data_IF_145563581311
#
_entry.id   IF_145563581311
#
_cell.length_a   1.000
_cell.length_b   1.000
_cell.length_c   1.000
_cell.angle_alpha   90.00
_cell.angle_beta   90.00
_cell.angle_gamma   90.00
#
_symmetry.space_group_name_H-M   'P 1'
#
loop_
_entity.id
_entity.type
_entity.pdbx_description
1 polymer ?
#
# COMPACT_ATOMS: atom_id res chain seq x y z
N UNK A 1 -30.62 59.26 46.84
CA UNK A 1 -30.29 57.68 45.71
C UNK A 1 -30.69 57.55 44.52
N UNK A 2 -29.83 58.12 43.99
CA UNK A 2 -31.17 58.90 42.36
C UNK A 2 -29.80 57.83 41.49
N UNK A 3 -30.75 56.59 41.05
CA UNK A 3 -29.98 55.28 40.51
C UNK A 3 -30.02 55.95 38.69
N UNK A 4 -28.79 56.23 38.21
CA UNK A 4 -28.95 56.59 36.65
C UNK A 4 -29.05 55.65 35.73
N UNK A 5 -30.18 55.58 34.87
CA UNK A 5 -30.36 54.56 33.74
C UNK A 5 -29.23 54.90 33.17
N UNK A 6 -28.43 53.88 32.27
CA UNK A 6 -27.91 53.75 31.51
C UNK A 6 -28.62 53.01 30.03
N UNK A 7 -28.51 54.38 29.55
CA UNK A 7 -29.46 53.94 27.89
C UNK A 7 -28.58 53.63 27.02
N UNK A 8 -28.27 52.33 26.44
CA UNK A 8 -27.34 51.76 25.75
C UNK A 8 -28.02 51.71 24.10
N UNK A 9 -27.45 53.22 23.32
CA UNK A 9 -28.18 53.33 22.27
C UNK A 9 -27.63 52.22 21.19
N UNK A 10 -28.47 52.04 19.90
CA UNK A 10 -28.03 50.50 19.03
C UNK A 10 -27.22 50.70 18.50
N UNK A 11 -26.43 51.74 18.10
CA UNK A 11 -25.22 52.58 18.09
C UNK A 11 -23.96 51.47 18.26
N UNK A 12 -24.17 51.53 19.83
CA UNK A 12 -22.98 50.87 20.33
C UNK A 12 -23.04 49.51 20.68
N UNK A 13 -24.48 48.98 20.37
CA UNK A 13 -24.53 47.72 20.46
C UNK A 13 -24.30 47.07 18.94
N UNK A 14 -24.48 47.39 18.13
CA UNK A 14 -24.18 47.08 16.53
C UNK A 14 -22.44 47.13 16.70
N UNK A 15 -21.97 48.74 17.38
CA UNK A 15 -20.31 48.20 17.27
C UNK A 15 -19.75 47.53 17.69
N UNK A 16 -20.54 46.85 18.91
CA UNK A 16 -19.80 45.82 19.62
C UNK A 16 -20.05 44.37 18.84
N UNK A 17 -20.85 44.22 18.25
CA UNK A 17 -21.57 42.76 17.89
C UNK A 17 -20.57 42.85 16.23
N UNK A 18 -19.71 43.80 15.70
CA UNK A 18 -18.95 43.88 14.78
C UNK A 18 -17.81 43.42 15.06
N UNK A 19 -17.43 44.57 16.41
CA UNK A 19 -16.51 43.99 16.98
C UNK A 19 -16.35 42.22 17.57
N UNK A 20 -17.03 42.00 17.68
CA UNK A 20 -16.84 40.79 18.70
C UNK A 20 -17.30 39.81 17.16
N UNK A 21 -17.44 39.93 15.76
CA UNK A 21 -17.74 39.24 15.44
C UNK A 21 -16.61 39.30 13.77
N UNK A 22 -16.20 40.97 13.75
CA UNK A 22 -15.41 41.52 12.69
C UNK A 22 -14.13 40.68 12.51
N UNK A 23 -14.07 39.21 12.77
CA UNK A 23 -12.95 38.60 12.15
C UNK A 23 -13.13 37.88 11.84
N UNK A 24 -14.02 37.87 10.54
CA UNK A 24 -14.69 36.82 9.40
C UNK A 24 -13.78 36.17 8.84
N UNK A 25 -12.68 36.99 8.27
CA UNK A 25 -11.38 36.88 7.42
C UNK A 25 -10.34 36.24 7.90
N UNK A 26 -10.09 36.05 8.98
CA UNK A 26 -8.69 35.50 9.58
C UNK A 26 -9.48 33.76 10.22
N UNK A 27 -10.57 33.83 10.17
CA UNK A 27 -11.55 32.29 10.52
C UNK A 27 -11.59 31.76 8.91
N UNK A 28 -11.70 32.41 8.15
CA UNK A 28 -11.41 31.91 6.44
C UNK A 28 -10.21 31.36 6.19
N UNK A 29 -9.05 31.51 6.65
CA UNK A 29 -7.78 31.43 6.04
C UNK A 29 -7.47 30.16 8.14
N UNK A 30 -7.54 29.95 8.50
CA UNK A 30 -7.61 28.68 9.79
C UNK A 30 -8.71 27.66 9.29
N UNK A 31 -10.19 28.00 8.97
CA UNK A 31 -10.89 26.86 8.70
C UNK A 31 -10.40 26.08 7.26
N UNK A 32 -9.71 27.11 6.27
CA UNK A 32 -9.54 26.37 4.84
C UNK A 32 -8.07 25.75 5.23
N UNK A 33 -7.50 25.99 6.05
CA UNK A 33 -6.37 25.03 6.47
C UNK A 33 -6.71 23.56 7.48
N UNK A 34 -8.37 23.74 7.93
CA UNK A 34 -8.84 22.51 8.59
C UNK A 34 -10.12 22.00 7.20
N UNK A 35 -9.93 22.63 6.50
CA UNK A 35 -10.95 22.15 5.30
C UNK A 35 -10.45 21.24 4.28
N UNK A 36 -9.40 22.12 3.72
CA UNK A 36 -8.56 21.77 2.79
C UNK A 36 -7.50 20.30 3.13
N UNK A 37 -7.98 19.46 2.15
CA UNK A 37 -7.45 17.82 2.81
C UNK A 37 -5.81 18.29 2.55
N UNK A 38 -4.70 18.16 3.58
CA UNK A 38 -3.66 17.55 4.14
C UNK A 38 -3.17 16.75 3.03
N UNK A 39 -2.38 17.16 2.10
CA UNK A 39 -1.25 16.36 0.92
C UNK A 39 0.33 16.17 2.22
N UNK A 40 0.39 14.94 1.96
CA UNK A 40 2.02 14.68 2.09
C UNK A 40 2.32 13.69 1.76
N UNK A 41 3.84 14.55 1.16
CA UNK A 41 4.96 13.71 0.56
C UNK A 41 6.48 13.66 1.56
N UNK A 42 6.71 12.56 1.70
CA UNK A 42 7.67 12.14 2.51
C UNK A 42 8.42 11.18 1.33
N UNK A 43 9.92 11.70 2.10
CA UNK A 43 11.34 11.17 1.17
C UNK A 43 12.00 10.34 2.50
N UNK A 44 11.95 9.08 1.82
CA UNK A 44 12.84 8.46 3.08
C UNK A 44 14.32 7.86 2.37
N UNK A 45 15.81 8.12 2.76
CA UNK A 45 16.93 7.30 2.61
C UNK A 45 16.91 5.97 3.64
N UNK A 46 16.94 5.02 3.21
CA UNK A 46 17.14 3.67 4.49
C UNK A 46 18.92 3.21 3.93
N UNK A 47 19.24 2.34 4.76
CA UNK A 47 20.63 1.98 3.91
C UNK A 47 20.70 1.58 5.28
N UNK A 48 21.80 0.40 5.30
CA UNK A 48 22.24 -0.56 6.54
C UNK A 48 23.76 -1.54 6.00
N UNK A 49 24.32 -1.41 6.96
CA UNK A 49 26.01 -2.12 6.56
C UNK A 49 25.92 -3.16 8.20
N UNK A 50 26.63 -4.49 7.55
CA UNK A 50 26.83 -5.34 8.29
C UNK A 50 25.51 -6.91 7.84
N UNK A 51 25.60 -7.87 8.46
CA UNK A 51 25.09 -9.28 8.10
C UNK A 51 23.46 -9.07 9.02
N UNK A 52 22.25 -9.19 8.81
CA UNK A 52 21.09 -9.26 9.20
C UNK A 52 20.97 -10.90 9.20
N UNK A 53 20.29 -11.53 9.88
CA UNK A 53 19.83 -12.71 9.68
C UNK A 53 18.27 -12.85 9.16
N UNK A 54 17.73 -11.61 8.89
CA UNK A 54 16.47 -11.84 7.95
C UNK A 54 16.71 -10.85 6.80
N UNK A 55 17.97 -10.74 6.20
CA UNK A 55 18.19 -9.84 5.13
C UNK A 55 16.84 -9.40 3.64
N UNK A 56 16.79 -8.28 3.88
CA UNK A 56 15.43 -8.13 2.98
C UNK A 56 14.53 -9.31 2.94
N UNK A 57 14.12 -9.74 3.56
CA UNK A 57 12.91 -11.11 4.10
C UNK A 57 11.59 -10.32 3.70
N UNK A 58 11.13 -8.90 4.07
CA UNK A 58 10.01 -8.48 3.76
C UNK A 58 10.17 -7.10 3.57
N UNK A 59 11.53 -5.97 3.55
CA UNK A 59 11.33 -4.68 2.88
C UNK A 59 11.79 -4.76 1.80
N UNK A 60 12.23 -5.72 0.85
CA UNK A 60 13.31 -5.90 -0.31
C UNK A 60 14.25 -4.99 -0.41
N UNK A 61 15.27 -4.87 0.89
CA UNK A 61 16.04 -4.33 0.70
C UNK A 61 17.46 -5.03 1.28
N UNK A 62 17.93 -5.46 0.09
CA UNK A 62 18.87 -6.89 0.30
C UNK A 62 20.34 -6.14 0.31
N UNK A 63 20.29 -5.48 -1.02
CA UNK A 63 22.04 -4.89 -1.14
C UNK A 63 22.31 -4.49 0.04
N UNK A 64 23.55 -4.35 0.73
CA UNK A 64 24.54 -3.26 1.35
C UNK A 64 24.65 -1.94 0.92
N UNK A 65 23.71 -0.98 0.17
CA UNK A 65 23.63 0.02 -0.62
C UNK A 65 22.20 1.04 0.35
N UNK A 66 22.43 1.88 -0.11
CA UNK A 66 21.13 3.24 0.18
C UNK A 66 19.79 3.12 -1.13
N UNK A 67 19.00 2.78 -0.58
CA UNK A 67 17.63 2.91 -0.72
C UNK A 67 16.90 4.09 -0.44
N UNK A 68 16.41 4.40 -1.68
CA UNK A 68 15.69 5.57 -1.74
C UNK A 68 13.82 5.27 -1.69
N UNK A 69 13.15 5.98 -0.80
CA UNK A 69 11.92 5.19 -0.82
C UNK A 69 11.46 6.38 -0.45
N UNK A 70 10.10 6.56 -1.68
CA UNK A 70 9.39 7.71 -1.58
C UNK A 70 7.77 7.48 -1.47
N UNK A 71 7.45 8.06 -0.52
CA UNK A 71 5.72 8.13 0.07
C UNK A 71 5.37 9.21 -0.45
N UNK A 72 4.07 9.13 -0.67
CA UNK A 72 3.15 10.18 -1.14
C UNK A 72 1.62 9.79 -0.78
N UNK A 73 0.68 11.03 0.06
CA UNK A 73 -0.56 10.92 0.35
C UNK A 73 -0.78 11.82 -0.16
N UNK A 74 -1.66 12.14 -1.50
CA UNK A 74 -1.90 13.15 -1.87
C UNK A 74 -3.39 13.08 -1.89
N UNK A 75 -4.27 13.75 -1.30
CA UNK A 75 -6.04 13.90 -1.11
C UNK A 75 -6.52 15.35 -1.76
N UNK A 76 -7.32 15.75 -2.46
CA UNK A 76 -7.84 16.76 -3.04
C UNK A 76 -9.31 16.20 -3.27
N UNK A 77 -10.27 17.54 -2.64
CA UNK A 77 -11.27 17.70 -2.48
C UNK A 77 -11.84 18.98 -3.69
N UNK A 78 -13.03 18.29 -4.45
CA UNK A 78 -13.68 19.12 -4.91
C UNK A 78 -15.30 19.36 -4.56
N UNK A 79 -14.96 21.20 -3.87
CA UNK A 79 -15.88 21.44 -2.83
C UNK A 79 -17.27 22.11 -3.80
N UNK A 80 -17.56 21.84 -5.27
CA UNK A 80 -18.38 21.35 -6.22
C UNK A 80 -19.58 20.74 -6.17
N UNK A 81 -18.55 19.53 -6.23
CA UNK A 81 -19.54 18.03 -6.22
C UNK A 81 -19.47 17.05 -5.26
N UNK A 82 -18.32 17.48 -4.13
CA UNK A 82 -18.35 16.76 -3.28
C UNK A 82 -17.22 15.34 -3.15
N UNK A 83 -16.39 15.58 -4.68
CA UNK A 83 -15.54 14.61 -4.92
C UNK A 83 -14.56 14.49 -4.13
N UNK A 84 -13.63 13.78 -3.85
CA UNK A 84 -12.99 13.40 -3.13
C UNK A 84 -11.82 12.66 -4.10
N UNK A 85 -10.68 12.56 -4.67
CA UNK A 85 -9.42 12.29 -5.12
C UNK A 85 -8.25 11.74 -4.42
N UNK A 86 -7.80 10.89 -4.12
CA UNK A 86 -7.11 10.24 -3.35
C UNK A 86 -5.98 9.50 -4.26
N UNK A 87 -4.29 9.61 -3.95
CA UNK A 87 -3.73 8.99 -4.51
C UNK A 87 -2.51 8.57 -3.34
N UNK A 88 -2.29 7.62 -2.66
CA UNK A 88 -1.32 6.79 -2.09
C UNK A 88 -0.60 6.16 -2.90
N UNK A 89 1.30 6.37 -2.60
CA UNK A 89 2.33 5.74 -3.09
C UNK A 89 2.70 5.29 -1.82
N UNK A 90 3.26 4.02 -1.89
CA UNK A 90 4.03 3.88 -0.36
C UNK A 90 5.45 2.79 -0.74
N UNK A 91 6.87 3.16 -0.65
CA UNK A 91 7.69 2.59 -0.94
C UNK A 91 7.95 2.39 -2.18
N UNK A 92 7.91 3.51 -3.18
CA UNK A 92 8.59 3.62 -4.13
C UNK A 92 10.08 3.85 -4.43
N UNK A 93 10.29 2.97 -5.00
CA UNK A 93 11.94 2.50 -5.12
C UNK A 93 12.31 1.57 -4.94
N UNK A 94 11.88 0.87 -3.86
CA UNK A 94 11.74 -0.70 -3.50
C UNK A 94 10.57 -1.95 -4.38
N UNK A 95 11.37 -2.93 -3.82
CA UNK A 95 10.24 -3.81 -4.67
C UNK A 95 9.10 -4.53 -3.64
N UNK A 96 8.66 -3.83 -2.49
CA UNK A 96 7.83 -3.43 -1.82
C UNK A 96 7.22 -2.47 -1.83
N UNK A 97 6.59 -1.97 -3.21
CA UNK A 97 5.87 -1.04 -3.81
C UNK A 97 4.00 -1.23 -3.65
N UNK A 98 3.57 0.33 -3.01
CA UNK A 98 2.08 -0.28 -3.31
C UNK A 98 1.88 1.58 -3.73
N UNK A 99 0.60 1.05 -4.90
CA UNK A 99 0.01 2.27 -5.45
C UNK A 99 -1.47 2.27 -5.30
N UNK A 100 -2.19 3.11 -5.01
CA UNK A 100 -3.17 3.37 -4.94
C UNK A 100 -3.93 4.50 -5.37
N UNK A 101 -5.02 4.49 -6.33
CA UNK A 101 -5.55 5.81 -6.70
C UNK A 101 -7.16 5.62 -6.48
N UNK A 102 -7.78 6.47 -6.19
CA UNK A 102 -9.22 6.41 -5.81
C UNK A 102 -10.05 7.90 -6.40
N UNK A 103 -11.49 7.83 -6.70
CA UNK A 103 -12.03 8.56 -6.93
C UNK A 103 -13.45 8.54 -6.66
N UNK A 104 -14.20 9.52 -5.18
CA UNK A 104 -14.93 9.20 -4.55
C UNK A 104 -16.37 10.41 -4.39
N UNK A 105 -17.38 10.28 -4.86
CA UNK A 105 -17.98 10.91 -4.40
C UNK A 105 -18.92 10.66 -3.38
N UNK A 106 -18.76 11.70 -2.10
CA UNK A 106 -19.81 11.36 -1.26
C UNK A 106 -21.16 11.03 -1.49
N UNK A 107 -21.75 10.23 -1.01
CA UNK A 107 -23.04 9.61 -1.30
C UNK A 107 -23.50 9.14 -2.29
N UNK A 108 -22.28 9.07 -2.97
CA UNK A 108 -22.64 8.79 -4.29
C UNK A 108 -22.15 7.00 -4.54
N UNK A 109 -21.21 7.55 -5.50
CA UNK A 109 -19.85 6.52 -6.09
C UNK A 109 -18.54 6.46 -6.05
N UNK A 110 -18.06 5.29 -6.13
CA UNK A 110 -16.91 5.48 -6.01
C UNK A 110 -15.96 4.80 -6.83
N UNK A 111 -14.78 4.62 -6.90
CA UNK A 111 -13.75 3.42 -7.82
C UNK A 111 -12.30 4.18 -7.73
N UNK A 112 -12.12 2.97 -7.41
CA UNK A 112 -10.32 2.43 -6.75
C UNK A 112 -9.57 1.63 -7.90
N UNK A 113 -8.36 1.78 -8.11
CA UNK A 113 -7.50 0.75 -8.81
C UNK A 113 -5.84 0.92 -7.79
N UNK A 114 -5.75 -0.36 -7.49
CA UNK A 114 -4.57 -0.91 -6.65
C UNK A 114 -3.61 -1.58 -7.32
N UNK A 115 -2.34 -1.10 -7.05
CA UNK A 115 -0.75 -1.80 -7.44
C UNK A 115 -0.52 -2.33 -6.51
N UNK A 116 0.10 -3.60 -6.01
CA UNK A 116 0.86 -4.22 -5.26
C UNK A 116 1.74 -4.94 -5.57
N UNK A 117 3.45 -4.73 -5.63
CA UNK A 117 4.52 -5.55 -5.60
C UNK A 117 5.14 -5.74 -4.18
N UNK A 118 5.15 -7.47 -4.04
CA UNK A 118 6.02 -7.36 -3.03
C UNK A 118 6.61 -9.24 -3.23
N UNK A 119 8.22 -8.33 -2.41
CA UNK A 119 8.73 -9.36 -2.71
C UNK A 119 9.41 -10.16 -1.40
N UNK A 120 8.98 -11.49 -1.30
CA UNK A 120 9.80 -12.54 0.18
C UNK A 120 10.65 -13.49 -0.53
N UNK A 121 12.10 -12.97 -0.15
CA UNK A 121 13.31 -14.30 0.01
C UNK A 121 13.77 -14.49 1.06
N UNK A 122 14.17 -15.75 0.87
CA UNK A 122 14.67 -16.77 2.13
C UNK A 122 16.22 -15.93 2.42
N UNK A 123 16.34 -15.55 3.62
CA UNK A 123 17.73 -14.68 4.73
C UNK A 123 19.19 -15.57 3.63
N UNK A 124 18.85 -16.73 3.95
CA UNK A 124 19.83 -17.72 3.57
C UNK A 124 20.13 -17.97 2.02
N UNK A 125 21.33 -17.78 1.20
CA UNK A 125 21.65 -18.87 -0.08
C UNK A 125 22.03 -19.82 -0.05
N UNK A 126 21.53 -20.77 -0.74
CA UNK A 126 21.75 -22.46 -0.54
C UNK A 126 22.37 -22.83 -1.35
N UNK A 127 24.01 -23.49 -1.59
CA UNK A 127 25.01 -24.19 -2.35
C UNK A 127 24.24 -25.65 -2.51
N UNK A 128 23.30 -25.50 -3.38
CA UNK A 128 22.74 -27.17 -3.90
C UNK A 128 23.35 -27.17 -5.88
N UNK A 129 23.40 -28.76 -5.55
CA UNK A 129 23.95 -29.55 -7.41
C UNK A 129 22.61 -29.90 -7.73
N UNK A 130 21.65 -29.31 -7.16
CA UNK A 130 19.99 -29.25 -7.99
C UNK A 130 19.61 -28.83 -9.59
N UNK A 131 19.49 -29.41 -10.48
CA UNK A 131 19.71 -28.46 -11.85
C UNK A 131 18.38 -28.31 -12.00
N UNK A 132 17.69 -27.52 -12.91
CA UNK A 132 16.76 -26.70 -13.38
C UNK A 132 15.58 -26.49 -12.53
N UNK A 133 16.19 -25.68 -11.61
CA UNK A 133 15.69 -24.72 -10.42
C UNK A 133 14.88 -24.11 -11.16
N UNK A 134 13.63 -23.60 -11.42
CA UNK A 134 12.70 -22.70 -11.95
C UNK A 134 12.13 -23.45 -13.03
N UNK A 135 12.13 -24.50 -12.82
CA UNK A 135 11.68 -25.55 -14.22
C UNK A 135 10.90 -26.86 -13.63
N UNK A 136 9.96 -27.31 -14.08
CA UNK A 136 9.13 -28.41 -13.91
C UNK A 136 10.14 -29.74 -13.96
N UNK A 137 11.08 -29.53 -14.53
CA UNK A 137 12.31 -30.79 -14.95
C UNK A 137 13.49 -30.57 -14.06
N UNK A 138 13.13 -30.91 -12.49
CA UNK A 138 14.43 -30.99 -11.58
C UNK A 138 15.23 -32.57 -11.55
N UNK A 139 16.74 -32.18 -11.86
CA UNK A 139 17.64 -33.41 -11.41
C UNK A 139 18.45 -33.08 -10.18
N UNK A 140 18.61 -33.76 -9.25
CA UNK A 140 19.78 -33.96 -8.47
C UNK A 140 20.97 -34.49 -9.34
N UNK A 141 22.47 -33.94 -9.84
CA UNK A 141 23.11 -34.25 -10.83
C UNK A 141 23.79 -35.56 -9.83
N UNK A 142 23.02 -36.69 -10.81
CA UNK A 142 23.66 -38.03 -10.71
C UNK A 142 24.59 -38.80 -11.44
N UNK A 143 25.37 -38.86 -10.76
CA UNK A 143 26.67 -39.43 -11.42
C UNK A 143 28.11 -39.21 -10.76
N UNK A 144 28.85 -37.88 -9.71
CA UNK A 144 29.84 -38.29 -9.20
C UNK A 144 29.98 -38.98 -8.14
N UNK A 145 30.80 -40.25 -7.62
CA UNK A 145 31.57 -39.95 -6.68
C UNK A 145 32.04 -39.87 -5.73
N UNK A 146 32.13 -38.54 -5.68
CA UNK A 146 32.48 -37.72 -4.69
C UNK A 146 31.35 -36.41 -3.87
N UNK A 147 31.53 -36.70 -2.89
CA UNK A 147 30.47 -36.59 -1.99
C UNK A 147 31.20 -34.78 -1.10
N UNK A 148 31.51 -34.19 -2.11
CA UNK A 148 32.11 -33.11 -1.71
C UNK A 148 31.07 -31.77 -1.69
N UNK A 149 31.37 -31.42 0.06
CA UNK A 149 29.92 -30.32 0.44
C UNK A 149 30.36 -29.06 0.05
N UNK A 150 29.62 -28.44 -0.32
CA UNK A 150 29.73 -27.05 -1.07
C UNK A 150 30.31 -27.08 -2.32
N UNK A 151 29.94 -28.26 -3.31
CA UNK A 151 30.41 -27.81 -4.46
C UNK A 151 29.28 -27.88 -5.56
N UNK A 152 28.08 -27.41 -5.25
CA UNK A 152 27.01 -26.76 -6.07
C UNK A 152 27.20 -25.24 -6.35
N UNK A 153 25.73 -24.86 -6.81
CA UNK A 153 25.86 -23.38 -7.28
C UNK A 153 25.23 -22.87 -6.23
N UNK A 154 25.41 -21.76 -5.92
CA UNK A 154 24.53 -20.94 -4.65
C UNK A 154 23.23 -20.69 -5.51
N UNK A 155 21.94 -20.56 -4.99
CA UNK A 155 20.26 -20.54 -4.82
C UNK A 155 19.92 -19.34 -4.02
N UNK A 156 19.11 -18.39 -4.23
CA UNK A 156 18.62 -17.69 -3.43
C UNK A 156 17.01 -18.06 -3.70
N UNK A 157 16.46 -18.23 -2.61
CA UNK A 157 14.94 -19.34 -2.58
C UNK A 157 13.68 -17.91 -1.87
N UNK A 158 13.02 -17.51 -3.29
CA UNK A 158 11.70 -17.07 -2.80
C UNK A 158 10.70 -16.78 -3.78
N UNK A 159 10.03 -15.71 -3.66
CA UNK A 159 9.19 -15.44 -4.34
C UNK A 159 8.60 -13.62 -4.58
N UNK A 160 8.45 -13.66 -5.73
CA UNK A 160 8.05 -12.24 -6.08
C UNK A 160 6.38 -12.20 -6.39
N UNK A 161 5.76 -11.39 -6.11
CA UNK A 161 4.15 -11.09 -6.32
C UNK A 161 3.32 -9.82 -6.54
N UNK A 162 3.07 -9.79 -7.96
CA UNK A 162 2.09 -8.25 -8.30
C UNK A 162 0.77 -8.62 -8.73
N UNK A 163 -0.02 -7.56 -7.86
CA UNK A 163 -1.25 -7.66 -7.78
C UNK A 163 -2.06 -6.53 -8.37
N UNK A 164 -2.68 -6.46 -9.50
CA UNK A 164 -3.43 -5.44 -9.29
C UNK A 164 -5.02 -5.33 -9.37
N UNK A 165 -5.69 -4.68 -8.89
CA UNK A 165 -6.93 -4.51 -7.88
C UNK A 165 -7.92 -3.65 -8.66
N UNK A 166 -9.25 -3.54 -8.69
CA UNK A 166 -10.05 -2.82 -9.35
C UNK A 166 -11.24 -2.74 -8.11
N UNK A 167 -12.06 -1.70 -7.87
CA UNK A 167 -13.11 -1.93 -6.90
C UNK A 167 -13.86 -0.48 -7.76
N UNK A 168 -15.42 -0.83 -7.15
CA UNK A 168 -16.32 0.23 -7.57
C UNK A 168 -17.19 0.24 -6.43
N UNK A 169 -17.61 1.62 -6.36
CA UNK A 169 -18.94 1.08 -5.22
C UNK A 169 -19.98 1.97 -6.05
N UNK A 170 -21.62 1.52 -5.76
CA UNK A 170 -22.74 2.72 -6.38
C UNK A 170 -23.66 2.48 -5.44
N UNK A 171 -23.95 4.18 -4.58
CA UNK A 171 -25.11 3.97 -3.75
C UNK A 171 -26.36 3.95 -5.15
N UNK A 172 -26.90 3.13 -5.40
CA UNK A 172 -28.25 3.42 -6.78
C UNK A 172 -29.66 4.32 -5.50
N UNK A 173 -30.07 3.69 -4.73
CA UNK A 173 -30.78 4.80 -3.76
C UNK A 173 -30.63 4.79 -2.29
N UNK A 174 -31.73 5.14 -1.45
CA UNK A 174 -31.35 5.18 0.39
C UNK A 174 -31.11 4.47 0.47
N UNK A 175 -31.63 2.87 -0.33
CA UNK A 175 -31.51 1.83 0.57
C UNK A 175 -30.91 0.64 -0.49
N UNK A 176 -29.69 0.74 -1.15
CA UNK A 176 -29.27 -0.06 -1.96
C UNK A 176 -28.08 0.40 -2.65
N UNK A 177 -27.07 -0.96 -2.48
CA UNK A 177 -25.49 -0.16 -2.80
C UNK A 177 -25.14 -1.61 -3.56
N UNK A 178 -24.39 -1.17 -4.91
CA UNK A 178 -23.36 -2.03 -5.46
C UNK A 178 -21.90 -1.90 -5.02
N UNK A 179 -21.41 -2.97 -5.14
CA UNK A 179 -20.20 -3.43 -4.45
C UNK A 179 -19.65 -4.15 -5.65
N UNK A 180 -18.64 -3.83 -6.08
CA UNK A 180 -17.64 -4.51 -6.96
C UNK A 180 -16.05 -4.73 -6.17
N UNK A 181 -15.35 -5.82 -6.61
CA UNK A 181 -14.17 -5.73 -6.83
C UNK A 181 -14.01 -6.78 -7.67
N UNK A 182 -12.62 -6.91 -8.06
CA UNK A 182 -11.96 -7.29 -9.25
C UNK A 182 -10.18 -7.50 -8.63
N UNK A 183 -9.56 -8.60 -8.58
CA UNK A 183 -8.44 -8.55 -8.72
C UNK A 183 -7.36 -9.73 -9.43
N UNK A 184 -6.33 -9.11 -9.90
CA UNK A 184 -5.46 -10.23 -10.35
C UNK A 184 -3.93 -10.19 -9.54
N UNK A 185 -3.58 -11.38 -9.17
CA UNK A 185 -2.45 -11.60 -8.15
C UNK A 185 -1.64 -12.47 -9.43
N UNK A 186 -0.10 -12.14 -9.31
CA UNK A 186 0.39 -13.39 -10.18
C UNK A 186 1.88 -13.49 -8.96
N UNK A 187 1.98 -14.32 -8.75
CA UNK A 187 3.21 -14.64 -7.77
C UNK A 187 4.13 -16.06 -8.64
N UNK A 188 5.37 -15.66 -8.53
CA UNK A 188 6.41 -16.57 -9.46
C UNK A 188 7.60 -16.20 -8.26
N UNK A 189 8.56 -17.72 -8.47
CA UNK A 189 9.84 -18.29 -7.64
C UNK A 189 9.55 -19.47 -7.33
N UNK A 190 11.04 -19.71 -6.43
CA UNK A 190 10.94 -20.96 -6.13
C UNK A 190 10.89 -21.49 -4.56
N UNK A 191 10.25 -21.95 -3.87
CA UNK A 191 10.42 -22.35 -2.57
C UNK A 191 11.05 -23.63 -1.87
N UNK A 192 11.97 -23.96 -1.07
CA UNK A 192 12.77 -24.86 -0.88
C UNK A 192 11.06 -25.88 -0.33
N UNK A 193 11.31 -27.33 -0.45
CA UNK A 193 11.11 -28.13 -0.27
C UNK A 193 11.80 -29.53 -0.35
N UNK A 194 11.58 -30.51 -0.05
CA UNK A 194 12.23 -31.80 0.55
C UNK A 194 11.50 -32.88 -0.50
N UNK A 195 11.87 -34.08 -1.21
CA UNK A 195 11.29 -35.06 -1.63
C UNK A 195 11.90 -36.24 -0.58
N UNK A 196 10.66 -36.84 0.36
CA UNK A 196 11.08 -38.36 0.54
C UNK A 196 12.43 -38.85 1.46
N UNK A 197 12.72 -40.07 1.41
CA UNK A 197 13.99 -40.60 1.66
C UNK A 197 14.36 -41.17 0.43
N UNK A 198 15.86 -41.29 0.39
CA UNK A 198 16.88 -40.05 0.90
C UNK A 198 16.28 -38.64 1.14
N UNK A 199 16.33 -38.08 2.29
CA UNK A 199 16.06 -36.61 1.59
C UNK A 199 16.89 -35.76 0.87
N UNK A 200 16.12 -36.02 -0.36
CA UNK A 200 16.89 -34.77 -1.28
C UNK A 200 16.08 -33.63 -1.30
N UNK A 201 16.81 -32.65 -1.34
CA UNK A 201 16.27 -31.12 -1.53
C UNK A 201 15.34 -30.69 -2.93
N UNK A 202 14.32 -30.16 -2.96
CA UNK A 202 13.71 -29.76 -4.05
C UNK A 202 13.42 -28.58 -4.23
N UNK A 203 12.93 -28.17 -5.46
CA UNK A 203 12.90 -26.43 -5.41
C UNK A 203 11.14 -26.99 -5.90
N UNK A 204 9.94 -26.20 -5.11
CA UNK A 204 9.01 -26.12 -5.58
C UNK A 204 8.97 -24.69 -6.03
N UNK A 205 8.61 -25.00 -7.71
CA UNK A 205 7.99 -24.25 -8.73
C UNK A 205 6.74 -23.20 -8.12
N UNK A 206 7.30 -22.38 -7.93
CA UNK A 206 5.65 -21.25 -7.69
C UNK A 206 5.57 -20.58 -8.81
N UNK A 207 4.40 -20.64 -9.86
CA UNK A 207 4.29 -19.96 -11.07
C UNK A 207 2.74 -19.92 -10.89
N UNK A 208 2.29 -19.25 -10.75
CA UNK A 208 0.51 -18.80 -11.18
C UNK A 208 0.08 -17.59 -10.77
N UNK A 209 -1.00 -17.44 -11.69
CA UNK A 209 -1.78 -16.56 -11.62
C UNK A 209 -3.31 -17.27 -11.12
N UNK A 210 -3.95 -15.92 -10.28
CA UNK A 210 -5.16 -16.03 -9.41
C UNK A 210 -5.81 -14.89 -9.79
N UNK A 211 -7.19 -14.87 -10.35
CA UNK A 211 -8.28 -14.19 -10.42
C UNK A 211 -9.09 -13.94 -8.99
N UNK A 212 -9.91 -12.87 -8.32
CA UNK A 212 -11.15 -13.35 -7.66
C UNK A 212 -11.58 -11.73 -7.84
N UNK A 213 -12.84 -12.12 -8.07
CA UNK A 213 -14.02 -10.72 -8.22
C UNK A 213 -14.90 -11.56 -7.16
N UNK A 214 -15.51 -10.77 -6.60
CA UNK A 214 -16.87 -10.63 -6.03
C UNK A 214 -17.87 -9.33 -6.49
N UNK A 215 -18.84 -9.36 -6.46
CA UNK A 215 -20.02 -8.26 -6.38
C UNK A 215 -20.93 -8.44 -5.27
N UNK A 216 -21.71 -7.46 -4.34
CA UNK A 216 -22.50 -7.66 -3.46
C UNK A 216 -23.67 -6.52 -3.97
N UNK A 217 -25.04 -6.80 -3.52
CA UNK A 217 -25.89 -6.04 -3.55
C UNK A 217 -26.76 -6.21 -2.05
N UNK A 218 -26.67 -4.57 -1.34
CA UNK A 218 -26.50 -4.35 0.06
C UNK A 218 -27.65 -3.69 0.74
N UNK A 219 -28.64 -3.53 1.39
CA UNK A 219 -29.04 -2.78 1.79
C UNK A 219 -28.56 -1.74 2.89
N UNK A 220 -28.94 -0.87 2.44
CA UNK A 220 -28.39 0.52 3.52
C UNK A 220 -28.88 0.09 4.96
N UNK A 221 -28.58 0.06 5.57
CA UNK A 221 -29.55 0.04 7.11
C UNK A 221 -29.29 1.35 8.10
#
# INVERSE_FOLDING_TARGET
MTKTKLVLTPTILAASLMAAYGSAWSADDAVNELIKPSSSVSIGIGGWDGDRAKLGAFDAMRKKDAYLMLDADVRMRDDATGTWTNLSISNLGTKNREIRGEYVQQGGYGVALEYLEFQSKAPYTINTRQLGIGTNAQTTGANIPNTAIGSGSNYQFGTDRDKLGFSFFKNLIESFDLNIKVSSENKKGNRITANGTPALFVADLIDWTTTQGGGELGLQE
#
